data_IF_669352443150
#
_entry.id   IF_669352443150
#
_cell.length_a   1.000
_cell.length_b   1.000
_cell.length_c   1.000
_cell.angle_alpha   90.00
_cell.angle_beta   90.00
_cell.angle_gamma   90.00
#
_symmetry.space_group_name_H-M   'P 1'
#
loop_
_entity.id
_entity.type
_entity.pdbx_description
1 polymer ?
#
# COMPACT_ATOMS: atom_id res chain seq x y z
N UNK A 1 -19.95 -6.68 7.31
CA UNK A 1 -18.68 -7.64 6.69
C UNK A 1 -17.90 -8.09 5.82
N UNK A 2 -16.70 -7.85 5.70
CA UNK A 2 -15.95 -7.51 3.99
C UNK A 2 -15.88 -8.35 4.31
N UNK A 3 -15.83 -9.30 3.11
CA UNK A 3 -15.86 -10.78 2.21
C UNK A 3 -14.49 -10.58 1.92
N UNK A 4 -13.67 -11.30 2.72
CA UNK A 4 -12.04 -12.12 2.60
C UNK A 4 -12.40 -12.85 1.32
N UNK A 5 -12.19 -12.35 0.26
CA UNK A 5 -11.92 -12.60 -1.09
C UNK A 5 -10.64 -13.32 -1.09
N UNK A 6 -10.13 -14.72 -0.86
CA UNK A 6 -9.05 -15.28 -0.89
C UNK A 6 -8.73 -16.20 -2.32
N UNK A 7 -8.45 -15.08 -3.52
CA UNK A 7 -8.27 -15.64 -4.97
C UNK A 7 -7.15 -17.20 -4.74
N UNK A 8 -7.74 -18.33 -5.39
CA UNK A 8 -6.55 -19.92 -5.29
C UNK A 8 -5.60 -19.63 -6.44
N UNK A 9 -5.95 -18.48 -6.74
CA UNK A 9 -4.77 -18.34 -7.90
C UNK A 9 -3.30 -17.42 -7.41
N UNK A 10 -3.29 -16.44 -6.78
CA UNK A 10 -2.62 -15.79 -5.58
C UNK A 10 -1.30 -16.86 -5.70
N UNK A 11 -0.34 -16.26 -5.77
CA UNK A 11 0.69 -17.72 -5.43
C UNK A 11 1.94 -16.70 -4.57
N UNK A 12 2.38 -17.37 -3.91
CA UNK A 12 2.98 -16.90 -2.45
C UNK A 12 4.31 -15.77 -3.09
N UNK A 13 4.79 -15.99 -4.29
CA UNK A 13 5.81 -14.50 -4.67
C UNK A 13 4.34 -13.08 -4.72
N UNK A 14 3.37 -13.00 -5.44
CA UNK A 14 2.23 -12.54 -5.34
C UNK A 14 2.05 -11.60 -4.25
N UNK A 15 2.10 -12.86 -3.17
CA UNK A 15 1.95 -11.80 -1.88
C UNK A 15 3.45 -10.96 -1.35
N UNK A 16 4.17 -11.28 -1.46
CA UNK A 16 5.59 -10.94 -1.55
C UNK A 16 5.62 -9.80 -1.73
N UNK A 17 5.31 -9.84 -3.13
CA UNK A 17 5.53 -8.40 -3.98
C UNK A 17 4.49 -7.28 -3.50
N UNK A 18 3.32 -7.99 -3.41
CA UNK A 18 2.38 -7.06 -2.81
C UNK A 18 2.48 -6.80 -1.10
N UNK A 19 2.95 -7.59 -0.66
CA UNK A 19 3.61 -7.07 0.99
C UNK A 19 4.46 -5.81 1.01
N UNK A 20 5.37 -6.32 -0.05
CA UNK A 20 6.61 -5.61 0.32
C UNK A 20 6.70 -3.73 -0.34
N UNK A 21 5.35 -3.71 -1.10
CA UNK A 21 4.75 -2.39 -1.84
C UNK A 21 4.69 -1.42 -1.02
N UNK A 22 4.11 -1.59 0.42
CA UNK A 22 3.92 -1.15 1.16
C UNK A 22 4.82 -0.48 2.05
N UNK A 23 5.73 -0.99 2.77
CA UNK A 23 6.83 -0.81 3.44
C UNK A 23 7.68 -0.05 2.63
N UNK A 24 7.84 -0.60 1.09
CA UNK A 24 8.73 -0.08 0.40
C UNK A 24 7.85 0.55 -0.46
N UNK A 25 7.87 1.83 -0.41
CA UNK A 25 7.10 2.16 -2.14
C UNK A 25 7.62 2.46 -3.36
N UNK A 26 8.89 1.96 -3.27
CA UNK A 26 9.79 2.09 -4.54
C UNK A 26 9.61 0.79 -5.15
N UNK A 27 9.40 -0.18 -4.15
CA UNK A 27 8.68 -1.68 -4.99
C UNK A 27 7.67 -1.43 -5.52
N UNK A 28 6.77 -1.29 -5.34
CA UNK A 28 5.41 -0.88 -5.53
C UNK A 28 5.45 -0.10 -7.01
N UNK A 29 6.27 0.67 -6.77
CA UNK A 29 6.38 1.37 -8.30
C UNK A 29 7.35 0.52 -9.11
N UNK A 30 8.08 -0.13 -9.15
CA UNK A 30 8.80 -1.00 -9.69
C UNK A 30 8.24 -2.19 -10.49
N UNK A 31 7.42 -2.34 -9.09
CA UNK A 31 5.89 -3.18 -9.81
C UNK A 31 4.92 -2.92 -11.00
N UNK A 32 4.40 -2.01 -10.25
CA UNK A 32 4.33 -1.27 -11.42
C UNK A 32 4.45 -0.90 -13.04
N UNK A 33 5.81 -0.82 -13.17
CA UNK A 33 6.74 -0.47 -14.60
C UNK A 33 7.26 -2.19 -15.04
N UNK A 34 7.04 -3.28 -14.13
CA UNK A 34 6.97 -4.62 -14.61
C UNK A 34 5.94 -5.06 -14.64
N UNK A 35 5.81 -5.50 -16.45
CA UNK A 35 4.67 -5.96 -17.55
C UNK A 35 4.13 -7.07 -16.46
N UNK A 36 5.46 -7.93 -16.37
CA UNK A 36 4.72 -9.38 -15.96
C UNK A 36 3.75 -9.33 -14.80
N UNK A 37 4.35 -8.77 -13.75
CA UNK A 37 4.18 -8.41 -12.14
C UNK A 37 2.79 -7.67 -12.43
N UNK A 38 2.35 -6.30 -13.43
CA UNK A 38 1.74 -5.60 -13.37
C UNK A 38 0.34 -6.12 -13.96
N UNK A 39 0.87 -7.22 -14.76
CA UNK A 39 -0.47 -8.03 -15.32
C UNK A 39 -1.23 -8.94 -14.50
N UNK A 40 -1.08 -9.39 -13.42
CA UNK A 40 -1.55 -9.75 -11.88
C UNK A 40 -2.02 -8.76 -11.31
N UNK A 41 -3.86 -9.29 -11.22
CA UNK A 41 -4.43 -7.85 -10.76
C UNK A 41 -4.77 -7.70 -8.89
N UNK A 42 -4.12 -8.67 -8.58
CA UNK A 42 -3.88 -9.02 -6.97
C UNK A 42 -2.61 -7.94 -6.79
N UNK A 43 -1.68 -7.79 -7.35
CA UNK A 43 -0.31 -7.42 -7.39
C UNK A 43 -0.68 -5.73 -7.83
N UNK A 44 -0.89 -5.60 -9.08
CA UNK A 44 -1.20 -4.35 -9.61
C UNK A 44 -2.00 -3.60 -8.41
N UNK A 45 -3.43 -3.93 -8.00
CA UNK A 45 -3.89 -3.86 -7.01
C UNK A 45 -3.23 -3.34 -5.66
N UNK A 46 -2.26 -4.18 -5.08
CA UNK A 46 -1.77 -3.74 -3.65
C UNK A 46 -0.61 -2.73 -4.08
N UNK A 47 0.19 -2.43 -5.15
CA UNK A 47 1.04 -1.66 -5.73
C UNK A 47 0.62 -0.24 -6.08
N UNK A 48 -0.93 -0.34 -6.91
CA UNK A 48 -1.49 1.20 -6.81
C UNK A 48 -2.12 1.62 -5.09
N UNK A 49 -2.24 1.20 -4.21
CA UNK A 49 -2.79 1.22 -2.89
C UNK A 49 -1.78 1.54 -2.04
N UNK A 50 -0.45 0.46 -2.13
CA UNK A 50 0.91 0.67 -1.32
C UNK A 50 1.26 2.16 -1.73
N UNK A 51 1.33 2.25 -3.33
CA UNK A 51 2.33 3.55 -3.74
C UNK A 51 0.97 5.03 -3.02
N UNK A 52 -0.37 4.74 -3.51
CA UNK A 52 -1.02 5.74 -2.79
C UNK A 52 -0.72 6.42 -1.34
N UNK A 53 -0.80 5.35 -0.41
CA UNK A 53 -1.01 4.97 0.92
C UNK A 53 -0.09 5.74 1.54
N UNK A 54 1.46 5.44 0.61
CA UNK A 54 2.75 6.12 1.15
C UNK A 54 2.56 7.50 0.60
N UNK A 55 1.96 7.83 -0.23
CA UNK A 55 2.23 9.21 -0.80
C UNK A 55 0.98 10.15 0.08
N UNK A 56 0.42 9.56 0.67
CA UNK A 56 -0.74 10.08 1.91
C UNK A 56 -0.65 10.07 2.52
N UNK A 57 0.29 9.29 3.16
CA UNK A 57 1.28 9.33 4.38
C UNK A 57 2.10 10.32 4.73
N UNK A 58 3.07 10.33 3.80
CA UNK A 58 4.31 11.41 3.84
C UNK A 58 3.78 12.65 3.90
N UNK A 59 2.49 13.00 2.79
CA UNK A 59 2.16 14.44 2.75
C UNK A 59 1.84 14.90 3.83
N UNK A 60 0.40 13.93 4.48
CA UNK A 60 0.32 14.49 6.34
C UNK A 60 1.12 14.43 7.15
N UNK A 61 2.59 13.49 6.78
CA UNK A 61 3.46 13.44 7.93
C UNK A 61 4.21 14.73 7.69
N UNK A 62 4.46 15.42 6.35
CA UNK A 62 4.65 16.63 5.99
C UNK A 62 4.47 18.02 6.54
N UNK A 63 3.25 18.00 6.56
CA UNK A 63 2.15 18.80 7.23
C UNK A 63 2.22 19.27 8.65
N UNK A 64 2.49 18.11 9.71
CA UNK A 64 2.29 17.85 10.95
C UNK A 64 3.56 18.51 10.94
N UNK A 65 4.79 17.61 10.61
CA UNK A 65 6.19 18.22 10.80
C UNK A 65 6.19 19.86 10.38
N UNK A 66 5.96 20.36 9.26
CA UNK A 66 5.78 21.82 9.56
C UNK A 66 5.23 22.79 9.84
N UNK A 67 3.99 22.24 11.09
CA UNK A 67 3.30 22.88 12.05
C UNK A 67 3.77 22.78 13.20
N UNK A 68 4.39 21.33 13.67
CA UNK A 68 5.15 21.33 15.01
C UNK A 68 6.73 21.38 14.71
N UNK A 69 7.47 22.45 13.89
CA UNK A 69 8.72 22.76 14.03
C UNK A 69 9.71 21.66 14.11
N UNK A 70 9.20 20.27 13.43
CA UNK A 70 10.29 19.09 13.64
C UNK A 70 9.56 18.55 14.76
N UNK A 71 9.26 18.90 15.57
CA UNK A 71 8.73 17.42 17.02
C UNK A 71 7.73 16.21 16.33
N UNK A 72 6.88 16.43 15.48
CA UNK A 72 6.68 15.51 14.65
C UNK A 72 7.66 14.46 14.19
N UNK A 73 9.06 14.67 14.11
CA UNK A 73 10.27 13.78 13.48
C UNK A 73 10.57 13.18 14.24
N UNK A 74 10.68 12.91 15.90
CA UNK A 74 10.75 12.15 17.12
C UNK A 74 9.41 10.95 16.69
N UNK A 75 8.53 10.74 15.67
CA UNK A 75 7.57 9.86 15.39
C UNK A 75 7.94 8.77 14.33
N UNK A 76 8.69 9.39 13.29
CA UNK A 76 8.62 9.18 12.13
C UNK A 76 9.28 7.36 11.96
N UNK A 77 9.97 6.93 13.09
CA UNK A 77 10.27 5.51 13.03
C UNK A 77 8.90 4.60 13.42
N UNK A 78 8.05 5.18 14.32
CA UNK A 78 6.47 4.96 14.71
C UNK A 78 5.94 4.78 13.69
N UNK A 79 6.04 5.91 12.82
CA UNK A 79 4.95 5.98 12.00
C UNK A 79 5.11 5.31 10.76
N UNK A 80 6.53 4.89 10.24
CA UNK A 80 6.87 3.67 9.48
C UNK A 80 6.08 2.20 9.69
N UNK A 81 5.77 1.91 10.94
CA UNK A 81 5.76 0.32 11.37
C UNK A 81 4.21 0.58 10.81
N UNK A 82 3.45 2.14 11.10
CA UNK A 82 1.93 1.33 10.75
C UNK A 82 1.71 0.93 8.79
N UNK A 83 2.33 1.27 8.19
CA UNK A 83 2.39 0.45 7.09
C UNK A 83 3.03 -1.23 7.08
N UNK A 84 3.01 -1.36 8.40
CA UNK A 84 3.50 -2.94 8.29
C UNK A 84 1.72 -4.12 8.42
N UNK A 85 1.32 -3.34 8.84
CA UNK A 85 -0.08 -3.67 9.13
C UNK A 85 -1.19 -4.14 7.89
N UNK A 86 -0.62 -2.93 6.77
CA UNK A 86 -1.62 -3.38 5.57
C UNK A 86 -0.30 -4.49 4.60
N UNK A 87 0.86 -4.75 5.32
CA UNK A 87 1.51 -5.42 4.38
C UNK A 87 1.37 -6.60 5.07
N UNK A 88 0.95 -7.12 6.13
CA UNK A 88 0.75 -7.94 6.27
C UNK A 88 -0.79 -8.58 5.69
N UNK A 89 -1.93 -8.04 5.94
CA UNK A 89 -2.76 -8.43 5.13
C UNK A 89 -2.87 -8.22 3.72
N UNK A 90 -2.17 -8.11 2.89
CA UNK A 90 -1.55 -8.23 1.63
C UNK A 90 -1.00 -9.42 1.47
N UNK A 91 0.19 -9.72 2.33
CA UNK A 91 0.75 -11.33 2.50
C UNK A 91 -0.58 -12.40 2.77
N UNK A 92 -1.37 -12.23 3.33
CA UNK A 92 -2.57 -12.92 3.48
C UNK A 92 -2.50 -13.43 2.19
N UNK A 93 -2.62 -12.63 1.01
CA UNK A 93 -3.52 -12.85 0.10
C UNK A 93 -4.75 -12.13 -0.19
N UNK A 94 -4.79 -11.38 1.26
CA UNK A 94 -6.60 -10.67 1.03
C UNK A 94 -6.53 -9.25 0.46
N UNK A 95 -7.61 -8.91 -0.62
CA UNK A 95 -7.85 -7.91 -0.77
C UNK A 95 -8.66 -7.34 0.16
N UNK A 96 -7.94 -5.93 0.48
CA UNK A 96 -8.54 -4.78 1.55
C UNK A 96 -8.88 -3.52 1.18
N UNK A 97 -10.05 -2.94 1.27
CA UNK A 97 -10.03 -1.60 1.03
C UNK A 97 -9.72 -0.70 2.45
N UNK A 98 -9.02 0.00 2.17
CA UNK A 98 -9.01 1.09 2.80
C UNK A 98 -9.97 2.19 2.67
N UNK A 99 -10.85 2.37 3.38
CA UNK A 99 -11.76 3.79 3.18
C UNK A 99 -11.29 4.84 2.88
N UNK A 100 -12.03 5.64 2.12
CA UNK A 100 -11.27 6.60 1.35
C UNK A 100 -10.07 6.62 0.07
N UNK A 101 -9.06 6.04 0.81
CA UNK A 101 -8.26 5.71 -0.71
C UNK A 101 -8.52 4.71 -1.47
N UNK A 102 -8.49 3.43 -0.94
CA UNK A 102 -9.65 2.71 -1.90
C UNK A 102 -10.66 3.01 -2.95
N UNK A 103 -11.08 3.74 -2.36
CA UNK A 103 -12.38 4.45 -3.32
C UNK A 103 -11.98 5.80 -4.11
N UNK A 104 -11.01 6.34 -3.55
CA UNK A 104 -9.88 7.44 -4.70
C UNK A 104 -9.67 6.63 -5.70
N UNK A 105 -8.53 5.39 -5.46
CA UNK A 105 -8.10 5.30 -6.44
C UNK A 105 -8.89 4.45 -7.62
N UNK A 106 -9.91 3.76 -6.97
CA UNK A 106 -11.17 3.38 -8.15
C UNK A 106 -11.43 4.28 -8.88
N UNK A 107 -12.02 5.16 -8.14
CA UNK A 107 -13.15 6.67 -9.01
C UNK A 107 -11.85 7.11 -9.78
N UNK A 108 -10.17 6.92 -9.96
CA UNK A 108 -9.44 7.57 -10.58
C UNK A 108 -9.38 6.65 -12.00
N UNK A 109 -9.76 5.25 -12.08
CA UNK A 109 -9.56 4.06 -12.73
C UNK A 109 -8.15 3.45 -12.78
N UNK A 110 -7.17 3.36 -11.61
CA UNK A 110 -5.72 3.46 -11.66
C UNK A 110 -6.20 1.50 -11.25
N UNK A 111 -7.11 1.19 -10.78
CA UNK A 111 -6.93 -0.54 -10.58
C UNK A 111 -8.37 -0.59 -11.35
#
# INVERSE_FOLDING_TARGET
>A
MSQVTIDPEVTSDDKLWAALSYPIPFVGLIVLFMADKKARPFIKYHAVQGLAFNIVFWSIYLLLTLVTVGIAAICLPAAWLVTFWPAYKAYGGEYFELPVLSGFIKNQGWV
#
